data_IF_370546927013
#
_entry.id   IF_370546927013
#
_cell.length_a   1.000
_cell.length_b   1.000
_cell.length_c   1.000
_cell.angle_alpha   90.00
_cell.angle_beta   90.00
_cell.angle_gamma   90.00
#
_symmetry.space_group_name_H-M   'P 1'
#
loop_
_entity.id
_entity.type
_entity.pdbx_description
1 polymer ?
#
# COMPACT_ATOMS: atom_id res chain seq x y z
N UNK A 1 20.38 -10.57 6.62
CA UNK A 1 20.11 -9.89 8.11
C UNK A 1 19.46 -8.81 7.52
N UNK A 2 17.73 -8.19 7.04
CA UNK A 2 17.40 -7.03 6.23
C UNK A 2 16.58 -6.52 7.14
N UNK A 3 16.82 -6.74 8.87
CA UNK A 3 15.97 -7.23 9.92
C UNK A 3 15.63 -5.52 10.57
N UNK A 4 15.59 -4.07 9.94
CA UNK A 4 15.20 -3.20 10.75
C UNK A 4 14.60 -2.47 10.20
N UNK A 5 13.87 -2.72 8.70
CA UNK A 5 12.70 -1.87 8.10
C UNK A 5 11.69 -2.69 8.75
N UNK A 6 10.34 -2.12 8.83
CA UNK A 6 9.06 -2.58 8.76
C UNK A 6 8.74 -2.90 7.62
N UNK A 7 7.34 -3.67 7.09
CA UNK A 7 6.71 -3.27 5.65
C UNK A 7 5.44 -3.35 5.91
N UNK A 8 4.97 -2.69 4.88
CA UNK A 8 3.11 -2.65 5.05
C UNK A 8 2.90 -3.88 3.58
N UNK A 9 1.77 -4.42 3.26
CA UNK A 9 1.49 -4.66 1.86
C UNK A 9 -0.01 -3.90 1.67
N UNK A 10 0.55 -2.85 0.58
CA UNK A 10 -0.91 -2.60 -0.26
C UNK A 10 -1.51 -3.34 -1.18
N UNK A 11 -2.44 -3.76 -1.10
CA UNK A 11 -3.80 -4.19 -1.63
C UNK A 11 -4.94 -3.45 -1.83
N UNK A 12 -4.99 -3.93 -3.33
CA UNK A 12 -6.80 -3.03 -3.42
C UNK A 12 -7.64 -4.41 -3.85
N UNK A 13 -9.18 -3.43 -3.55
CA UNK A 13 -10.37 -4.48 -3.15
C UNK A 13 -11.24 -3.69 -4.00
N UNK A 14 -11.95 -4.25 -5.32
CA UNK A 14 -12.77 -3.61 -5.62
C UNK A 14 -14.38 -4.72 -5.94
N UNK A 15 -15.20 -4.44 -6.03
CA UNK A 15 -16.67 -5.12 -6.66
C UNK A 15 -16.10 -4.54 -8.37
N UNK A 16 -16.40 -5.76 -9.38
CA UNK A 16 -16.70 -5.98 -10.73
C UNK A 16 -17.26 -7.01 -10.78
N UNK A 17 -18.48 -6.52 -11.39
CA UNK A 17 -19.99 -8.06 -12.24
C UNK A 17 -20.29 -9.06 -11.12
N UNK A 18 -20.67 -7.87 -10.03
CA UNK A 18 -20.99 -8.91 -9.02
C UNK A 18 -19.90 -9.75 -7.75
N UNK A 19 -18.35 -9.85 -8.39
CA UNK A 19 -17.68 -10.38 -7.81
C UNK A 19 -16.69 -9.53 -6.84
N UNK A 20 -15.29 -9.89 -5.88
CA UNK A 20 -14.80 -9.28 -5.47
C UNK A 20 -13.51 -9.69 -6.17
N UNK A 21 -13.21 -8.89 -6.45
CA UNK A 21 -11.34 -8.61 -6.79
C UNK A 21 -10.64 -8.11 -5.73
N UNK A 22 -9.44 -8.95 -5.17
CA UNK A 22 -8.28 -8.29 -4.49
C UNK A 22 -7.16 -8.26 -5.52
N UNK A 23 -6.45 -8.08 -5.10
CA UNK A 23 -5.05 -7.40 -5.87
C UNK A 23 -3.77 -7.29 -5.09
N UNK A 24 -2.99 -7.71 -4.98
CA UNK A 24 -1.50 -7.50 -4.04
C UNK A 24 -0.92 -6.43 -5.51
N UNK A 25 -0.69 -5.64 -5.01
CA UNK A 25 0.04 -4.40 -5.77
C UNK A 25 1.85 -4.57 -4.93
N UNK A 26 2.16 -4.21 -4.09
CA UNK A 26 3.62 -4.11 -3.73
C UNK A 26 3.49 -4.29 -1.98
N UNK A 27 4.82 -4.46 -1.89
CA UNK A 27 5.47 -4.04 -0.83
C UNK A 27 6.04 -2.73 -0.13
N UNK A 28 5.71 -1.55 1.24
CA UNK A 28 5.71 -0.44 1.08
C UNK A 28 6.80 -0.88 2.24
N UNK A 29 8.15 -0.15 2.27
CA UNK A 29 8.64 -0.03 3.45
C UNK A 29 8.18 1.35 4.46
N UNK A 30 7.98 1.15 5.70
CA UNK A 30 7.38 1.45 6.49
C UNK A 30 8.82 2.66 7.65
N UNK A 31 8.78 3.88 7.50
CA UNK A 31 9.43 4.85 8.28
C UNK A 31 9.28 5.03 9.77
N UNK A 32 7.55 5.76 9.49
CA UNK A 32 6.80 6.70 10.30
C UNK A 32 5.61 5.45 10.02
N UNK A 33 5.52 5.32 11.47
CA UNK A 33 4.10 4.21 11.73
C UNK A 33 3.25 4.84 12.38
N UNK A 34 3.48 6.53 13.16
CA UNK A 34 2.39 7.19 13.06
C UNK A 34 1.05 6.85 12.29
N UNK A 35 -0.24 7.29 13.04
CA UNK A 35 -1.54 7.25 11.69
C UNK A 35 -1.23 8.13 10.58
N UNK A 36 -0.73 9.20 10.92
CA UNK A 36 -0.22 10.64 9.89
C UNK A 36 1.29 10.33 8.91
N UNK A 37 1.44 9.34 9.15
CA UNK A 37 2.81 8.86 8.32
C UNK A 37 2.61 7.45 7.67
N UNK A 38 1.79 6.75 7.87
CA UNK A 38 0.84 6.03 6.81
C UNK A 38 -0.07 6.45 6.51
N UNK A 39 -1.24 7.35 6.21
CA UNK A 39 -2.07 8.00 5.96
C UNK A 39 -0.72 8.72 4.51
N UNK A 40 -0.09 9.47 4.52
CA UNK A 40 1.24 9.76 3.95
C UNK A 40 1.84 9.26 3.01
N UNK A 41 2.44 8.05 3.93
CA UNK A 41 2.64 6.66 2.85
C UNK A 41 2.06 5.86 1.42
N UNK A 42 0.53 5.79 2.31
CA UNK A 42 -0.48 5.23 0.89
C UNK A 42 -0.31 6.28 0.38
N UNK A 43 -0.94 7.83 0.72
CA UNK A 43 -1.27 8.38 -0.56
C UNK A 43 -0.35 8.44 -1.68
N UNK A 44 1.28 9.10 -1.17
CA UNK A 44 2.19 8.90 -1.89
C UNK A 44 2.63 7.57 -2.91
N UNK A 45 2.36 6.60 -2.15
CA UNK A 45 2.19 5.34 -3.39
C UNK A 45 1.08 5.18 -4.42
N UNK A 46 0.04 5.67 -3.91
CA UNK A 46 -0.97 5.69 -5.04
C UNK A 46 -1.46 7.03 -5.67
N UNK A 47 -0.64 7.89 -5.46
CA UNK A 47 -0.08 8.83 -6.71
C UNK A 47 1.12 8.26 -7.81
N UNK A 48 1.87 7.27 -6.82
CA UNK A 48 2.90 6.98 -8.14
C UNK A 48 2.01 5.88 -8.55
N UNK A 49 1.78 5.01 -8.50
CA UNK A 49 0.86 4.24 -9.29
C UNK A 49 0.02 5.03 -10.48
N UNK A 50 -0.82 6.03 -10.16
CA UNK A 50 -1.57 6.41 -10.50
C UNK A 50 -0.81 7.55 -12.15
N UNK A 51 -0.01 7.41 -12.22
CA UNK A 51 0.81 8.57 -12.76
C UNK A 51 1.77 7.30 -13.79
N UNK A 52 1.83 6.11 -13.48
CA UNK A 52 1.73 5.30 -14.92
C UNK A 52 0.60 4.96 -15.81
#
# INVERSE_FOLDING_TARGET
DISNVEQASLCTRYILNEQIHEKFLMFIPVSDRSGAGLANLIINTVLVLGKD
#
